data_IF_844291516352
#
_entry.id   IF_844291516352
#
_cell.length_a   1.000
_cell.length_b   1.000
_cell.length_c   1.000
_cell.angle_alpha   90.00
_cell.angle_beta   90.00
_cell.angle_gamma   90.00
#
_symmetry.space_group_name_H-M   'P 1'
#
loop_
_entity.id
_entity.type
_entity.pdbx_description
1 polymer ?
#
# COMPACT_ATOMS: atom_id res chain seq x y z
N UNK A 1 13.19 -21.94 -17.24
CA UNK A 1 12.72 -23.04 -18.29
C UNK A 1 11.85 -23.30 -18.08
N UNK A 2 10.63 -23.18 -17.55
CA UNK A 2 9.24 -23.40 -17.06
C UNK A 2 8.24 -22.40 -17.70
N UNK A 3 8.37 -21.29 -18.37
CA UNK A 3 7.43 -20.44 -18.90
C UNK A 3 7.30 -20.47 -20.49
N UNK A 4 8.37 -20.94 -21.51
CA UNK A 4 8.12 -21.85 -22.96
C UNK A 4 7.19 -22.73 -22.26
N UNK A 5 6.79 -23.62 -21.89
CA UNK A 5 5.74 -24.96 -21.99
C UNK A 5 4.78 -24.52 -21.93
N UNK A 6 4.56 -23.41 -21.12
CA UNK A 6 3.21 -22.88 -20.48
C UNK A 6 2.35 -21.99 -22.04
N UNK A 7 3.57 -21.71 -22.52
CA UNK A 7 3.31 -20.34 -24.17
C UNK A 7 2.81 -21.84 -25.24
N UNK A 8 3.70 -22.78 -24.84
CA UNK A 8 3.36 -23.89 -26.34
C UNK A 8 1.83 -24.34 -25.45
N UNK A 9 1.75 -24.85 -24.67
CA UNK A 9 0.28 -25.41 -24.31
C UNK A 9 -0.79 -24.97 -24.42
N UNK A 10 -0.83 -23.07 -23.90
CA UNK A 10 -1.26 -22.60 -24.66
C UNK A 10 -1.79 -22.30 -25.73
N UNK A 11 -0.81 -22.41 -26.87
CA UNK A 11 -1.18 -21.97 -28.00
C UNK A 11 -1.21 -23.10 -28.73
N UNK A 12 -1.05 -24.58 -28.42
CA UNK A 12 -1.91 -25.33 -28.99
C UNK A 12 -3.14 -25.89 -28.72
N UNK A 13 -3.79 -25.57 -26.93
CA UNK A 13 -4.98 -25.30 -27.14
C UNK A 13 -5.53 -23.94 -27.78
N UNK A 14 -5.21 -23.19 -28.26
CA UNK A 14 -5.82 -22.16 -29.08
C UNK A 14 -6.14 -22.31 -30.05
N UNK A 15 -5.10 -23.27 -30.72
CA UNK A 15 -5.39 -23.48 -32.29
C UNK A 15 -6.43 -24.79 -32.91
N UNK A 16 -6.26 -25.42 -31.28
CA UNK A 16 -7.11 -26.63 -31.18
C UNK A 16 -8.35 -26.49 -31.49
N UNK A 17 -9.23 -25.03 -30.31
CA UNK A 17 -10.41 -24.72 -30.22
C UNK A 17 -10.84 -24.07 -31.34
N UNK A 18 -10.24 -23.56 -31.90
CA UNK A 18 -10.04 -22.86 -33.20
C UNK A 18 -10.30 -23.53 -34.61
N UNK A 19 -9.76 -24.47 -34.51
CA UNK A 19 -10.00 -25.50 -35.56
C UNK A 19 -11.17 -26.33 -35.35
N UNK A 20 -11.83 -26.77 -33.88
CA UNK A 20 -12.59 -27.34 -33.75
C UNK A 20 -13.71 -26.27 -33.84
N UNK A 21 -14.28 -24.98 -33.37
CA UNK A 21 -14.83 -24.15 -33.49
C UNK A 21 -15.13 -23.71 -34.95
N UNK A 22 -14.45 -23.41 -35.80
CA UNK A 22 -14.52 -23.23 -37.18
C UNK A 22 -15.06 -24.51 -37.79
N UNK A 23 -14.23 -25.97 -37.77
CA UNK A 23 -15.33 -26.86 -38.39
C UNK A 23 -16.53 -27.51 -37.81
N UNK A 24 -16.97 -27.26 -36.55
CA UNK A 24 -18.18 -28.00 -35.94
C UNK A 24 -19.35 -26.85 -36.46
N UNK A 25 -18.62 -25.14 -36.42
CA UNK A 25 -20.07 -24.52 -36.22
C UNK A 25 -20.33 -23.92 -37.53
N UNK A 26 -19.96 -23.96 -38.11
CA UNK A 26 -20.12 -23.51 -39.57
C UNK A 26 -20.31 -21.75 -39.58
N UNK A 27 -20.01 -21.01 -38.43
CA UNK A 27 -20.61 -19.29 -38.54
C UNK A 27 -19.61 -18.72 -39.62
N UNK A 28 -20.41 -17.40 -39.83
CA UNK A 28 -19.62 -16.64 -40.73
C UNK A 28 -17.95 -16.77 -40.27
N UNK A 29 -16.88 -16.61 -41.29
CA UNK A 29 -15.21 -16.41 -40.84
C UNK A 29 -14.92 -15.45 -39.75
N UNK A 30 -15.48 -14.18 -40.00
CA UNK A 30 -15.53 -13.13 -39.47
C UNK A 30 -15.75 -13.03 -38.10
N UNK A 31 -16.42 -13.99 -37.56
CA UNK A 31 -17.26 -14.22 -35.90
C UNK A 31 -15.96 -14.67 -35.29
N UNK A 32 -15.40 -16.23 -36.01
CA UNK A 32 -14.04 -16.49 -35.62
C UNK A 32 -13.13 -15.91 -35.30
N UNK A 33 -12.56 -15.34 -36.66
CA UNK A 33 -11.60 -14.16 -36.23
C UNK A 33 -11.50 -13.35 -35.40
N UNK A 34 -12.75 -12.74 -34.95
CA UNK A 34 -13.45 -11.58 -33.60
C UNK A 34 -13.30 -12.39 -32.62
N UNK A 35 -13.31 -13.74 -32.57
CA UNK A 35 -13.19 -14.56 -31.20
C UNK A 35 -11.87 -14.57 -30.66
N UNK A 36 -10.96 -15.06 -31.91
CA UNK A 36 -9.66 -15.50 -31.87
C UNK A 36 -9.07 -14.38 -30.97
N UNK A 37 -9.26 -13.33 -31.92
CA UNK A 37 -8.35 -11.76 -31.50
C UNK A 37 -9.17 -11.54 -30.30
N UNK A 38 -10.35 -11.62 -29.86
CA UNK A 38 -10.83 -11.31 -27.96
C UNK A 38 -9.49 -12.79 -27.55
N UNK A 39 -9.66 -13.74 -27.50
CA UNK A 39 -8.79 -14.87 -26.89
C UNK A 39 -7.42 -14.55 -26.61
N UNK A 40 -6.62 -13.90 -28.02
CA UNK A 40 -5.55 -13.81 -27.72
C UNK A 40 -5.10 -12.06 -27.09
N UNK A 41 -6.21 -11.45 -27.42
CA UNK A 41 -5.84 -10.28 -26.47
C UNK A 41 -6.36 -10.35 -24.63
N UNK A 42 -7.15 -11.48 -24.75
CA UNK A 42 -7.23 -11.83 -23.05
C UNK A 42 -6.31 -12.71 -22.50
N UNK A 43 -6.04 -13.22 -22.96
CA UNK A 43 -4.63 -14.32 -23.01
C UNK A 43 -3.33 -13.52 -22.78
N UNK A 44 -2.99 -12.26 -23.95
CA UNK A 44 -1.95 -11.42 -23.79
C UNK A 44 -1.95 -10.31 -22.34
N UNK A 45 -3.09 -9.85 -22.32
CA UNK A 45 -3.40 -9.31 -21.03
C UNK A 45 -2.79 -9.80 -19.73
N UNK A 46 -3.52 -10.96 -19.81
CA UNK A 46 -3.01 -11.90 -18.33
C UNK A 46 -1.81 -12.32 -18.53
N UNK A 47 -1.08 -12.31 -19.82
CA UNK A 47 0.33 -12.82 -19.69
C UNK A 47 1.40 -11.32 -19.83
N UNK A 48 0.58 -10.13 -20.01
CA UNK A 48 1.34 -8.77 -20.04
C UNK A 48 2.41 -8.91 -18.65
N UNK A 49 3.74 -8.51 -19.32
CA UNK A 49 4.58 -8.71 -18.13
C UNK A 49 4.36 -7.46 -17.08
N UNK A 50 4.33 -7.70 -16.15
CA UNK A 50 3.75 -6.37 -14.91
C UNK A 50 5.01 -5.70 -15.02
N UNK A 51 5.03 -4.89 -16.15
CA UNK A 51 6.11 -3.68 -16.21
C UNK A 51 6.84 -3.18 -14.77
N UNK A 52 5.65 -2.71 -13.96
CA UNK A 52 6.04 -2.24 -12.89
C UNK A 52 7.19 -2.61 -12.20
N UNK A 53 6.56 -3.97 -11.73
CA UNK A 53 7.21 -4.82 -10.54
C UNK A 53 8.72 -5.23 -11.01
N UNK A 54 8.68 -5.26 -12.57
CA UNK A 54 10.23 -5.51 -13.03
C UNK A 54 10.95 -4.71 -12.80
N UNK A 55 10.65 -3.38 -13.27
CA UNK A 55 11.53 -2.33 -12.83
C UNK A 55 11.78 -1.89 -11.61
N UNK A 56 10.89 -1.96 -10.71
CA UNK A 56 11.25 -2.06 -9.05
C UNK A 56 12.08 -3.27 -8.95
N UNK A 57 11.87 -3.58 -9.02
CA UNK A 57 12.71 -5.35 -8.64
C UNK A 57 13.92 -5.12 -9.03
N UNK A 58 14.42 -4.83 -10.90
CA UNK A 58 15.93 -4.66 -11.84
C UNK A 58 16.47 -3.55 -11.04
N UNK A 59 16.09 -2.33 -10.84
CA UNK A 59 16.30 -1.50 -10.55
C UNK A 59 17.15 -0.88 -8.99
N UNK A 60 15.66 -1.23 -7.87
CA UNK A 60 16.23 -0.78 -7.28
C UNK A 60 15.88 -2.03 -5.54
N UNK A 61 16.02 -3.91 -6.27
CA UNK A 61 16.22 -4.98 -5.47
C UNK A 61 14.51 -4.82 -4.56
N UNK A 62 13.09 -4.13 -4.88
CA UNK A 62 12.15 -3.98 -3.76
C UNK A 62 11.22 -4.79 -4.35
N UNK A 63 10.37 -5.53 -3.71
CA UNK A 63 9.50 -6.21 -3.97
C UNK A 63 8.24 -6.12 -3.89
N UNK A 64 7.82 -5.65 -5.09
CA UNK A 64 6.94 -4.99 -5.31
C UNK A 64 5.20 -4.93 -4.38
N UNK A 65 5.05 -6.08 -4.05
CA UNK A 65 3.75 -6.96 -3.60
C UNK A 65 4.21 -6.40 -2.17
N UNK A 66 5.25 -6.45 -1.55
CA UNK A 66 5.92 -5.87 -0.27
C UNK A 66 5.74 -4.08 -0.13
N UNK A 67 6.47 -3.65 -1.18
CA UNK A 67 6.09 -2.07 -1.30
C UNK A 67 4.83 -1.76 -1.04
N UNK A 68 4.05 -2.23 -1.89
CA UNK A 68 2.64 -1.68 -1.96
C UNK A 68 1.94 -2.26 -0.61
N UNK A 69 2.04 -3.28 -0.23
CA UNK A 69 1.62 -3.74 0.94
C UNK A 69 1.82 -2.60 2.23
N UNK A 70 3.07 -2.17 2.27
CA UNK A 70 3.67 -1.41 3.45
C UNK A 70 3.14 0.16 3.18
N UNK A 71 3.27 0.40 1.81
CA UNK A 71 2.64 1.41 1.43
C UNK A 71 0.96 1.81 1.47
N UNK A 72 0.25 0.72 1.82
CA UNK A 72 -1.20 0.62 1.65
C UNK A 72 -1.30 0.39 3.31
N UNK A 73 -0.46 -0.53 4.39
CA UNK A 73 -0.72 0.08 5.53
C UNK A 73 -0.55 1.10 5.98
N UNK A 74 0.49 1.92 5.63
CA UNK A 74 0.93 3.39 6.18
C UNK A 74 -0.23 4.35 5.73
N UNK A 75 -0.88 4.27 4.84
CA UNK A 75 -1.42 4.85 4.09
C UNK A 75 -3.27 4.62 5.37
N UNK A 76 -3.61 3.44 5.71
CA UNK A 76 -4.56 3.39 6.83
C UNK A 76 -3.94 3.79 8.53
N UNK A 77 -2.74 3.94 8.56
CA UNK A 77 -2.17 4.50 9.74
C UNK A 77 -2.05 5.98 9.72
N UNK A 78 -1.76 6.75 7.80
CA UNK A 78 -2.27 7.78 8.44
C UNK A 78 -3.45 8.14 8.15
N UNK A 79 -4.71 7.86 7.87
CA UNK A 79 -5.75 8.06 8.14
C UNK A 79 -6.19 7.56 9.50
N UNK A 80 -5.97 7.29 10.34
CA UNK A 80 -6.30 7.02 11.78
C UNK A 80 -5.72 8.26 12.54
N UNK A 81 -4.16 9.19 11.97
CA UNK A 81 -3.47 10.13 12.46
C UNK A 81 -4.85 11.00 12.15
N UNK A 82 -5.61 11.12 10.94
CA UNK A 82 -6.02 12.36 10.77
C UNK A 82 -7.30 12.24 11.47
N UNK A 83 -8.09 11.00 11.50
CA UNK A 83 -9.53 10.84 12.19
C UNK A 83 -8.91 11.36 13.62
N UNK A 84 -7.55 10.79 14.59
CA UNK A 84 -7.24 11.31 15.34
C UNK A 84 -7.24 12.84 15.70
N UNK A 85 -6.77 13.59 14.83
CA UNK A 85 -6.77 15.45 14.81
C UNK A 85 -7.85 15.74 14.86
N UNK A 86 -9.36 14.90 14.34
CA UNK A 86 -10.60 16.02 14.48
C UNK A 86 -10.76 15.68 16.35
N UNK A 87 -10.71 14.46 16.72
CA UNK A 87 -11.33 14.59 17.90
C UNK A 87 -10.21 14.59 19.30
N UNK A 88 -9.29 15.23 18.54
CA UNK A 88 -8.68 15.99 19.89
C UNK A 88 -9.15 17.19 20.72
N UNK A 89 -9.13 17.30 21.86
CA UNK A 89 -9.91 18.25 22.31
C UNK A 89 -9.02 19.70 22.66
N UNK A 90 -7.31 19.62 22.12
CA UNK A 90 -6.54 20.39 23.05
C UNK A 90 -6.31 21.11 21.44
N UNK A 91 -6.00 22.37 21.25
CA UNK A 91 -5.21 22.65 19.70
C UNK A 91 -4.37 22.82 19.88
N UNK A 92 -3.30 22.05 21.02
CA UNK A 92 -1.84 21.88 21.01
C UNK A 92 -1.79 20.42 20.58
N UNK A 93 -2.46 19.48 21.03
CA UNK A 93 -2.14 18.16 21.06
C UNK A 93 -2.62 17.85 19.43
N UNK A 94 -3.65 18.58 18.45
CA UNK A 94 -4.18 18.55 17.28
C UNK A 94 -2.82 18.76 16.61
N UNK A 95 -2.37 20.23 16.53
CA UNK A 95 -1.38 20.17 15.96
C UNK A 95 0.23 19.48 16.20
N UNK A 96 0.24 18.38 17.46
CA UNK A 96 0.91 17.65 17.31
C UNK A 96 0.73 16.80 16.27
N UNK A 97 -0.58 16.14 16.75
CA UNK A 97 -1.29 15.22 15.65
C UNK A 97 -1.20 15.22 14.17
N UNK A 98 -1.43 16.43 13.67
CA UNK A 98 -0.82 16.97 12.53
C UNK A 98 0.02 17.06 11.87
N UNK A 99 1.40 17.04 12.73
CA UNK A 99 2.44 16.76 12.47
C UNK A 99 3.37 15.71 11.92
N UNK A 100 2.53 14.35 13.06
CA UNK A 100 3.00 13.64 12.51
C UNK A 100 2.00 13.04 11.13
N UNK A 101 1.16 13.45 11.18
CA UNK A 101 -0.05 13.23 9.45
C UNK A 101 1.00 13.70 8.64
N UNK A 102 1.27 14.88 8.39
CA UNK A 102 2.31 15.85 7.72
C UNK A 102 3.66 14.81 7.50
N UNK A 103 4.19 14.69 8.30
CA UNK A 103 5.41 14.22 8.20
C UNK A 103 5.43 12.50 7.63
N UNK A 104 4.56 11.15 8.12
CA UNK A 104 4.41 10.45 7.10
C UNK A 104 3.58 10.72 5.72
N UNK A 105 3.22 11.18 5.30
CA UNK A 105 2.31 11.94 4.45
C UNK A 105 3.31 12.05 3.38
N UNK A 106 4.35 13.14 3.87
CA UNK A 106 5.33 13.44 3.04
C UNK A 106 6.33 12.35 2.58
N UNK A 107 6.69 11.26 3.51
CA UNK A 107 7.61 10.49 3.52
C UNK A 107 6.99 9.47 2.64
N UNK A 108 5.25 9.06 2.55
CA UNK A 108 5.13 8.22 1.55
C UNK A 108 5.04 8.94 0.25
N UNK A 109 4.90 10.14 0.05
CA UNK A 109 5.11 11.03 -1.15
C UNK A 109 6.17 10.92 -1.83
N UNK A 110 7.57 10.86 -1.01
CA UNK A 110 8.59 10.86 -1.55
C UNK A 110 9.70 9.23 -1.82
N UNK A 111 8.46 8.47 -1.21
CA UNK A 111 8.77 6.91 -1.72
C UNK A 111 8.42 6.35 -3.00
N UNK A 112 6.88 7.44 -3.07
CA UNK A 112 6.67 7.03 -4.32
C UNK A 112 7.31 7.64 -5.58
N UNK A 113 7.48 8.37 -5.71
CA UNK A 113 9.11 9.06 -6.24
C UNK A 113 10.26 8.81 -6.06
N UNK A 114 11.04 8.04 -5.59
CA UNK A 114 12.20 7.80 -5.64
C UNK A 114 11.97 6.15 -4.15
N UNK A 115 11.10 4.96 -5.15
CA UNK A 115 10.94 3.53 -4.35
C UNK A 115 12.35 3.49 -3.86
N UNK A 116 13.77 3.32 -4.53
CA UNK A 116 14.98 2.94 -3.68
C UNK A 116 15.04 3.31 -2.25
N UNK A 117 14.81 3.98 -1.97
CA UNK A 117 14.62 4.55 -0.54
C UNK A 117 13.65 3.65 0.89
N UNK A 118 13.14 2.87 0.20
CA UNK A 118 12.41 2.23 0.71
C UNK A 118 12.39 1.20 1.63
N UNK A 119 13.44 0.69 1.62
CA UNK A 119 14.30 -0.49 2.44
C UNK A 119 14.80 0.24 3.82
N UNK A 120 14.97 1.37 3.67
CA UNK A 120 15.26 2.79 4.56
C UNK A 120 14.47 2.81 5.33
N UNK A 121 13.38 3.14 4.49
CA UNK A 121 11.93 3.84 4.99
C UNK A 121 10.66 2.70 5.64
N UNK A 122 10.83 1.04 5.08
CA UNK A 122 10.25 0.05 5.58
C UNK A 122 10.09 0.39 7.13
N UNK A 123 11.22 0.36 7.86
CA UNK A 123 11.10 -0.17 9.13
C UNK A 123 10.32 1.57 10.01
N UNK A 124 10.12 2.40 9.36
CA UNK A 124 9.78 3.84 10.02
C UNK A 124 8.35 3.38 9.57
N UNK A 125 7.40 3.09 8.57
CA UNK A 125 6.00 2.59 8.48
C UNK A 125 5.93 1.33 9.48
N UNK A 126 6.49 0.35 9.67
CA UNK A 126 5.91 -1.00 10.04
C UNK A 126 6.16 -1.14 11.44
N UNK A 127 6.98 0.24 12.14
CA UNK A 127 7.28 0.55 13.59
C UNK A 127 6.96 1.62 13.78
N UNK A 128 7.92 2.88 13.68
CA UNK A 128 7.35 4.47 14.20
C UNK A 128 5.40 4.36 13.55
N UNK A 129 5.35 4.45 12.64
CA UNK A 129 4.19 4.81 12.01
C UNK A 129 2.84 4.02 12.34
N UNK A 130 3.26 3.12 12.75
CA UNK A 130 1.96 1.76 13.23
C UNK A 130 2.10 2.40 14.38
N UNK A 131 2.92 2.39 15.45
CA UNK A 131 3.26 2.55 16.86
C UNK A 131 2.34 3.40 17.48
N UNK A 132 2.37 5.09 16.34
CA UNK A 132 1.93 6.26 16.63
C UNK A 132 0.59 5.76 16.57
N UNK A 133 -0.33 5.48 15.08
CA UNK A 133 -1.33 5.12 15.22
C UNK A 133 -2.34 4.37 15.54
N UNK A 134 -1.50 3.33 16.33
CA UNK A 134 -2.33 2.40 17.76
C UNK A 134 -2.34 3.08 18.76
N UNK A 135 -1.27 4.41 19.33
CA UNK A 135 -1.58 4.91 20.55
C UNK A 135 -3.00 5.41 20.05
N UNK A 136 -2.70 6.08 19.24
CA UNK A 136 -3.90 7.33 18.86
C UNK A 136 -5.04 7.19 18.84
N UNK A 137 -5.09 5.85 18.36
CA UNK A 137 -6.63 4.41 18.02
C UNK A 137 -7.30 4.58 19.61
N UNK A 138 -6.06 4.26 20.22
CA UNK A 138 -6.42 3.98 21.89
C UNK A 138 -6.86 4.94 22.33
N UNK A 139 -6.28 6.08 22.63
CA UNK A 139 -6.54 7.34 22.89
C UNK A 139 -7.89 8.43 22.40
N UNK A 140 -8.83 7.82 20.85
CA UNK A 140 -9.86 8.30 20.98
C UNK A 140 -10.69 6.81 20.85
N UNK A 141 -10.59 6.00 21.01
CA UNK A 141 -11.55 4.82 21.88
C UNK A 141 -11.88 5.55 23.51
N UNK A 142 -10.71 5.24 24.04
CA UNK A 142 -11.15 5.96 25.30
C UNK A 142 -11.87 7.42 25.61
N UNK A 143 -11.68 7.94 24.85
CA UNK A 143 -12.29 9.61 24.58
C UNK A 143 -13.35 9.39 24.28
N UNK A 144 -13.96 8.64 22.88
CA UNK A 144 -15.32 8.24 22.83
C UNK A 144 -16.28 7.73 23.57
N UNK A 145 -15.38 6.67 24.45
CA UNK A 145 -16.42 5.79 25.40
C UNK A 145 -16.79 6.58 26.85
N UNK A 146 -16.18 8.11 26.91
CA UNK A 146 -16.58 8.74 27.86
C UNK A 146 -16.05 8.63 29.43
N UNK A 147 -15.26 7.12 29.51
CA UNK A 147 -14.88 6.71 30.72
C UNK A 147 -13.96 7.49 31.87
N UNK A 148 -14.20 8.06 32.72
CA UNK A 148 -13.72 8.67 33.37
C UNK A 148 -13.05 7.96 34.76
N UNK A 149 -12.20 6.95 34.60
CA UNK A 149 -11.79 5.77 35.49
C UNK A 149 -10.21 6.91 35.57
N UNK A 150 -10.02 6.71 37.09
CA UNK A 150 -8.56 7.44 37.00
C UNK A 150 -7.51 6.75 36.14
N UNK A 151 -7.46 5.68 35.62
CA UNK A 151 -6.13 5.02 35.06
C UNK A 151 -6.50 5.54 33.42
N UNK A 152 -7.46 5.45 33.15
CA UNK A 152 -7.98 6.41 32.03
C UNK A 152 -7.44 7.94 31.86
N UNK A 153 -8.09 8.40 32.66
CA UNK A 153 -7.44 10.16 32.63
C UNK A 153 -6.17 10.25 32.43
N UNK A 154 -5.03 8.96 33.43
CA UNK A 154 -3.41 9.07 33.04
C UNK A 154 -3.01 8.83 32.03
N UNK A 155 -4.05 7.88 31.62
CA UNK A 155 -3.56 6.96 30.43
C UNK A 155 -3.62 8.54 29.07
N UNK A 156 -4.50 8.90 29.16
CA UNK A 156 -4.86 10.10 28.26
C UNK A 156 -3.61 11.11 28.27
N UNK A 157 -3.35 11.30 29.54
CA UNK A 157 -2.85 12.63 29.40
C UNK A 157 -1.16 12.35 29.13
N UNK A 158 -0.76 10.72 29.94
CA UNK A 158 0.51 10.83 29.30
C UNK A 158 0.46 10.38 27.76
N UNK A 159 -0.52 10.04 26.93
CA UNK A 159 -0.20 9.91 25.26
C UNK A 159 0.03 11.76 25.01
N UNK A 160 -0.60 12.20 25.50
CA UNK A 160 -0.47 13.92 24.66
C UNK A 160 0.42 14.20 25.52
N UNK A 161 1.14 14.22 26.60
CA UNK A 161 2.61 14.26 27.15
C UNK A 161 3.74 13.46 26.16
N UNK A 162 3.45 12.53 25.45
CA UNK A 162 4.10 12.10 24.72
C UNK A 162 4.43 12.31 23.27
N UNK A 163 3.09 13.15 22.60
CA UNK A 163 2.85 13.37 21.57
C UNK A 163 4.13 14.05 20.70
N UNK A 164 4.83 15.19 22.06
CA UNK A 164 5.84 15.91 21.01
C UNK A 164 6.52 15.28 21.17
N UNK A 165 7.52 14.02 21.70
CA UNK A 165 8.57 13.39 21.91
C UNK A 165 8.68 12.33 20.96
N UNK A 166 7.30 11.57 20.30
CA UNK A 166 7.09 11.10 19.15
C UNK A 166 6.97 11.76 17.97
N UNK A 167 6.55 12.84 17.75
CA UNK A 167 7.10 13.82 17.18
C UNK A 167 8.37 14.15 16.87
N UNK A 168 9.41 14.09 17.81
CA UNK A 168 10.86 14.61 17.55
C UNK A 168 11.58 13.64 17.15
N UNK A 169 11.30 12.62 17.36
CA UNK A 169 11.60 10.90 16.90
C UNK A 169 11.27 10.55 15.97
N UNK A 170 10.26 11.22 14.95
CA UNK A 170 9.69 10.78 13.46
C UNK A 170 10.47 11.79 12.90
N UNK A 171 10.38 12.87 13.23
CA UNK A 171 11.27 14.08 12.54
C UNK A 171 12.22 13.93 12.25
N UNK A 172 13.31 12.96 13.17
CA UNK A 172 14.69 12.76 13.65
C UNK A 172 14.70 11.57 12.26
N UNK A 173 13.83 10.54 12.61
CA UNK A 173 13.80 9.31 11.59
C UNK A 173 13.92 9.54 10.01
N UNK A 174 12.71 10.59 9.64
CA UNK A 174 12.68 11.16 8.40
C UNK A 174 13.75 11.45 7.88
N UNK A 175 14.84 12.76 8.52
CA UNK A 175 15.62 13.35 7.98
C UNK A 175 17.02 12.54 8.07
N UNK A 176 16.95 11.20 8.90
CA UNK A 176 18.06 10.42 8.60
C UNK A 176 17.94 9.39 7.10
N UNK A 177 16.43 9.66 7.25
CA UNK A 177 16.31 8.71 5.66
C UNK A 177 16.61 9.85 4.24
N UNK A 178 16.40 10.90 4.42
CA UNK A 178 16.46 11.88 3.64
C UNK A 178 17.87 12.66 3.37
N UNK A 179 18.36 12.36 4.15
CA UNK A 179 20.05 12.58 4.04
C UNK A 179 20.83 11.68 3.37
#
# INVERSE_FOLDING_TARGET
MREWKRVLFAAISAAGLFLLLFLVLKWHPLVGLALSAGLYGGVYLLLAPKAKEQTLRMTYGVDEEEYQAVLAEARKDLAVLAQAEEIMDSPQDRDQVRRLWTTGSSLVSYLEKEPGKFPQARQFFLYYLDTAAHLLERYQAFQKAGVRSPEVVDLLQRTEQALPLLNQAFEKQYDQLLA
#
